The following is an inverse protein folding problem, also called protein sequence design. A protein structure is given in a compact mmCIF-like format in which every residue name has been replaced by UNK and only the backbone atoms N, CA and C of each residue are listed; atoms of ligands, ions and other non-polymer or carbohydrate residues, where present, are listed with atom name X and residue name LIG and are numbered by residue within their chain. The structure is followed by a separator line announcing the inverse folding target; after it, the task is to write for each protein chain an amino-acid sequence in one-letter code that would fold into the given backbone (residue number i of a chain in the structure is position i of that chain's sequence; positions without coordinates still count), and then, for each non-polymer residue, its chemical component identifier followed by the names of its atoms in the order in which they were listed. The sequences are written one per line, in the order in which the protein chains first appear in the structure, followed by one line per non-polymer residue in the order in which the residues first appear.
data_IF_223291817061
#
_entry.id   IF_223291817061
#
_cell.length_a   1.000
_cell.length_b   1.000
_cell.length_c   1.000
_cell.angle_alpha   90.00
_cell.angle_beta   90.00
_cell.angle_gamma   90.00
#
_symmetry.space_group_name_H-M   'P 1'
#
loop_
_entity.id
_entity.type
_entity.pdbx_description
1 polymer ?
#
# COMPACT_ATOMS: atom_id res chain seq x y z
N UNK A 1 -16.73 68.38 0.88
CA UNK A 1 -16.98 67.24 1.62
C UNK A 1 -16.29 66.21 1.09
N UNK A 2 -15.28 65.87 0.87
CA UNK A 2 -14.65 64.68 0.45
C UNK A 2 -14.13 63.69 1.82
N UNK A 3 -14.67 62.75 1.27
CA UNK A 3 -14.24 61.75 2.40
C UNK A 3 -12.96 61.04 2.04
N UNK A 4 -11.58 60.51 2.92
CA UNK A 4 -10.84 60.32 2.60
C UNK A 4 -10.60 59.22 3.63
N UNK A 5 -11.22 57.67 2.88
CA UNK A 5 -11.50 56.73 3.44
C UNK A 5 -9.51 55.94 3.99
N UNK A 6 -8.69 56.71 4.85
CA UNK A 6 -7.30 55.78 5.37
C UNK A 6 -7.49 54.17 5.48
N UNK A 7 -7.24 53.27 4.17
CA UNK A 7 -6.98 51.95 4.55
C UNK A 7 -5.63 51.25 5.38
N UNK A 8 -5.67 51.33 6.53
CA UNK A 8 -5.02 50.78 7.04
C UNK A 8 -4.57 48.77 7.08
N UNK A 9 -3.79 49.15 5.76
CA UNK A 9 -2.92 47.29 5.44
C UNK A 9 -2.35 47.04 6.74
N UNK A 10 -3.03 45.98 7.44
CA UNK A 10 -2.34 45.59 8.92
C UNK A 10 -1.56 44.66 8.02
N UNK A 11 -0.58 44.31 7.74
CA UNK A 11 0.20 43.01 7.13
C UNK A 11 0.08 41.70 7.81
N UNK A 12 -0.83 41.19 7.86
CA UNK A 12 -0.81 39.78 8.56
C UNK A 12 0.28 38.94 8.05
N UNK A 13 1.47 39.21 9.23
CA UNK A 13 2.70 37.96 8.94
C UNK A 13 1.81 36.60 8.59
N UNK A 14 1.68 35.79 7.41
CA UNK A 14 1.16 34.44 7.09
C UNK A 14 1.91 33.75 7.60
N UNK A 15 2.01 33.17 8.46
CA UNK A 15 3.17 31.70 9.17
C UNK A 15 2.68 30.57 7.71
N UNK A 16 4.15 30.72 7.11
CA UNK A 16 4.10 29.59 6.22
C UNK A 16 3.79 28.33 6.83
N UNK A 17 2.85 27.42 6.35
CA UNK A 17 2.84 26.11 7.04
C UNK A 17 4.11 25.22 6.45
N UNK A 18 5.17 24.87 7.54
CA UNK A 18 5.93 23.83 7.15
C UNK A 18 5.62 22.76 6.31
N UNK A 19 6.22 22.38 4.97
CA UNK A 19 5.94 21.37 4.28
C UNK A 19 6.86 20.05 4.02
N UNK A 20 7.93 20.18 4.75
CA UNK A 20 8.72 19.12 4.61
C UNK A 20 9.87 19.60 5.85
N UNK A 21 10.42 18.45 6.44
CA UNK A 21 10.96 18.13 7.57
C UNK A 21 12.14 17.23 7.18
N UNK A 22 13.85 18.27 7.41
CA UNK A 22 15.01 17.24 7.08
C UNK A 22 15.07 16.94 8.41
N UNK A 23 15.36 15.34 7.89
CA UNK A 23 16.09 14.87 9.83
C UNK A 23 17.57 13.85 9.44
N UNK A 24 18.60 14.63 10.08
CA UNK A 24 20.17 13.97 9.83
C UNK A 24 20.48 13.41 11.36
N UNK A 25 20.98 12.73 10.76
CA UNK A 25 22.57 12.14 12.32
C UNK A 25 23.68 13.18 12.40
N UNK A 26 23.74 13.34 13.47
CA UNK A 26 24.69 13.54 13.58
C UNK A 26 26.39 13.14 15.03
N UNK A 27 27.32 13.17 14.46
CA UNK A 27 28.78 12.43 15.53
C UNK A 27 29.56 13.36 15.22
N UNK A 28 29.95 13.60 16.88
CA UNK A 28 31.16 14.39 16.99
C UNK A 28 31.65 13.50 17.81
N UNK A 29 33.44 13.64 17.62
CA UNK A 29 34.49 13.32 18.28
C UNK A 29 35.09 14.34 18.96
N UNK A 30 34.19 14.12 20.40
CA UNK A 30 34.60 15.35 21.69
C UNK A 30 33.19 15.55 21.97
N UNK A 31 33.10 16.30 23.44
CA UNK A 31 31.69 16.86 23.70
C UNK A 31 31.46 18.14 23.06
N UNK A 32 30.54 18.54 22.87
CA UNK A 32 29.87 19.69 22.10
C UNK A 32 28.52 19.82 23.04
N UNK A 33 28.18 20.93 22.80
CA UNK A 33 26.60 21.45 23.60
C UNK A 33 25.85 22.25 22.05
N UNK A 34 24.69 21.31 22.58
CA UNK A 34 23.48 22.05 21.40
C UNK A 34 23.80 23.39 20.87
N UNK A 35 24.19 24.60 21.29
CA UNK A 35 24.18 25.84 21.05
C UNK A 35 25.42 25.49 20.03
N UNK A 36 26.67 24.99 20.21
CA UNK A 36 28.06 25.15 19.33
C UNK A 36 27.40 23.96 17.72
N UNK A 37 26.45 23.18 18.01
CA UNK A 37 26.04 22.63 17.08
C UNK A 37 25.10 23.18 15.91
N UNK A 38 24.21 24.28 16.83
CA UNK A 38 23.15 25.22 15.96
C UNK A 38 24.25 26.14 15.14
N UNK A 39 25.37 26.89 16.20
CA UNK A 39 26.07 27.88 15.88
C UNK A 39 26.75 27.09 14.37
N UNK A 40 27.32 26.07 14.67
CA UNK A 40 27.96 25.33 12.95
C UNK A 40 27.02 25.37 11.61
N UNK A 41 25.93 25.03 11.85
CA UNK A 41 25.52 24.82 10.86
C UNK A 41 24.58 26.23 10.31
N UNK A 42 24.75 27.28 11.20
CA UNK A 42 24.06 28.60 10.97
C UNK A 42 25.31 29.24 10.58
N UNK A 43 26.49 28.86 11.02
CA UNK A 43 27.41 29.40 10.11
C UNK A 43 28.41 29.06 9.00
N UNK A 44 28.92 28.15 9.10
CA UNK A 44 29.61 27.02 7.83
C UNK A 44 28.45 26.90 6.62
N UNK A 45 27.40 27.15 6.30
CA UNK A 45 26.28 26.86 5.85
C UNK A 45 26.11 28.54 4.90
N UNK A 46 26.72 29.11 5.54
CA UNK A 46 26.66 30.77 5.74
C UNK A 46 27.68 31.04 4.08
N UNK A 47 27.30 31.85 2.98
CA UNK A 47 27.76 32.33 1.72
C UNK A 47 27.55 31.22 0.94
N UNK A 48 27.68 29.41 1.13
CA UNK A 48 27.50 28.36 0.60
C UNK A 48 26.75 28.82 -0.66
N UNK A 49 25.28 29.18 -0.29
CA UNK A 49 24.13 28.84 -1.06
C UNK A 49 23.83 29.89 -2.13
N UNK A 50 24.11 31.26 -1.23
CA UNK A 50 23.82 32.28 -1.74
C UNK A 50 23.04 33.04 -1.49
N UNK A 51 22.31 34.36 -1.10
CA UNK A 51 21.72 35.09 -0.26
C UNK A 51 20.38 34.75 -0.36
N UNK A 52 19.42 33.78 -0.94
CA UNK A 52 18.31 33.33 -1.02
C UNK A 52 18.06 31.72 -0.56
N UNK A 53 19.31 31.09 -0.15
CA UNK A 53 19.11 30.00 0.74
C UNK A 53 19.78 29.90 2.17
N UNK A 54 20.33 31.25 2.60
CA UNK A 54 20.76 31.33 3.76
C UNK A 54 19.72 30.54 4.67
N UNK A 55 19.86 30.19 5.99
CA UNK A 55 19.45 29.78 7.17
C UNK A 55 19.05 30.43 7.78
N UNK A 56 19.66 31.51 7.93
CA UNK A 56 19.28 32.47 8.80
C UNK A 56 18.09 33.37 8.33
N UNK A 57 18.09 33.95 6.95
CA UNK A 57 17.72 34.43 6.26
C UNK A 57 15.68 33.55 6.21
N UNK A 58 16.21 32.49 6.05
CA UNK A 58 14.47 31.50 5.83
C UNK A 58 14.28 31.58 6.74
N UNK A 59 14.87 31.51 7.75
CA UNK A 59 14.31 31.50 8.95
C UNK A 59 14.04 32.69 9.47
N UNK A 60 14.10 33.58 9.22
CA UNK A 60 13.25 35.49 9.80
C UNK A 60 12.27 35.43 9.21
N UNK A 61 12.61 34.52 7.92
CA UNK A 61 10.88 34.91 6.67
C UNK A 61 10.07 33.91 7.16
N UNK A 62 10.30 32.88 7.94
CA UNK A 62 9.34 31.70 8.11
C UNK A 62 9.40 30.40 7.33
N UNK A 63 10.00 30.35 6.43
CA UNK A 63 10.27 29.61 5.13
C UNK A 63 11.17 28.57 5.14
N UNK A 64 12.18 28.27 6.99
CA UNK A 64 12.60 27.30 7.06
C UNK A 64 12.26 27.82 8.81
N UNK A 65 11.76 26.37 9.74
CA UNK A 65 12.20 26.80 11.07
C UNK A 65 12.97 26.62 12.08
N UNK A 66 12.58 26.48 13.31
CA UNK A 66 14.19 26.23 13.78
C UNK A 66 14.41 25.19 13.85
N UNK A 67 16.05 24.50 13.86
CA UNK A 67 16.77 23.71 13.91
C UNK A 67 16.95 23.56 15.47
N UNK A 68 16.11 22.12 15.49
CA UNK A 68 16.20 20.89 16.41
C UNK A 68 17.25 20.43 16.98
N UNK A 69 17.79 19.66 17.81
CA UNK A 69 19.17 19.50 17.92
C UNK A 69 18.99 18.45 18.96
N UNK A 70 18.79 16.95 19.19
CA UNK A 70 18.51 16.26 20.20
C UNK A 70 20.15 15.61 20.39
N UNK A 71 20.59 15.24 21.38
CA UNK A 71 21.89 14.96 21.64
C UNK A 71 22.29 13.93 22.94
N UNK A 72 22.72 13.04 22.55
CA UNK A 72 23.20 11.91 23.51
C UNK A 72 24.91 11.86 23.70
N UNK A 73 24.98 12.18 24.89
CA UNK A 73 27.14 12.07 24.93
C UNK A 73 27.11 10.16 25.25
N UNK A 74 28.31 9.95 24.92
CA UNK A 74 28.22 8.07 25.35
C UNK A 74 29.86 8.04 25.18
N UNK A 75 30.87 8.21 26.15
CA UNK A 75 32.14 7.74 25.76
C UNK A 75 33.05 8.87 25.63
N UNK A 76 32.57 9.62 25.37
CA UNK A 76 33.84 11.09 25.11
C UNK A 76 33.08 11.65 23.52
N UNK A 77 31.68 10.94 22.97
CA UNK A 77 31.43 11.32 21.90
C UNK A 77 29.92 11.58 21.89
N UNK A 78 29.68 12.42 20.84
CA UNK A 78 28.15 13.34 20.96
C UNK A 78 27.88 12.87 19.52
N UNK A 79 26.31 11.95 19.91
CA UNK A 79 25.43 10.94 18.86
C UNK A 79 24.49 11.92 18.86
N UNK A 80 23.58 12.32 17.54
CA UNK A 80 22.84 13.81 17.61
C UNK A 80 21.93 12.91 16.81
N UNK A 81 20.52 13.98 16.48
CA UNK A 81 19.62 14.14 15.40
C UNK A 81 19.13 15.35 15.72
N UNK A 82 19.46 15.93 13.93
CA UNK A 82 18.85 16.82 13.95
C UNK A 82 17.81 17.67 13.43
N UNK A 83 16.70 17.66 13.36
CA UNK A 83 15.61 17.90 12.70
C UNK A 83 15.29 19.58 12.19
N UNK A 84 14.86 19.73 11.04
CA UNK A 84 15.20 21.06 10.32
C UNK A 84 13.57 21.01 9.38
N UNK A 85 12.69 21.72 10.04
CA UNK A 85 11.61 21.87 9.11
C UNK A 85 11.77 22.97 7.89
N UNK A 86 10.68 22.70 7.27
CA UNK A 86 10.96 23.99 5.88
C UNK A 86 9.66 23.70 5.01
N UNK A 87 9.18 24.98 4.46
CA UNK A 87 7.94 25.58 3.96
C UNK A 87 8.21 25.43 2.44
N UNK A 88 9.31 25.34 1.98
CA UNK A 88 10.20 25.47 1.02
C UNK A 88 9.54 24.95 -0.32
N UNK A 89 9.84 24.43 -1.53
CA UNK A 89 10.00 23.35 -2.56
C UNK A 89 10.95 22.17 -1.87
N UNK A 90 10.56 20.93 -3.04
CA UNK A 90 10.96 20.13 -2.61
C UNK A 90 12.72 19.92 -3.12
N UNK A 91 13.13 21.02 -4.22
CA UNK A 91 14.25 21.11 -4.63
C UNK A 91 15.32 21.52 -3.70
N UNK A 92 14.59 23.33 -3.24
CA UNK A 92 15.44 23.95 -2.40
C UNK A 92 15.81 23.37 -0.96
N UNK A 93 14.87 22.55 -0.63
CA UNK A 93 14.57 21.55 0.84
C UNK A 93 16.24 20.71 0.33
N UNK A 94 15.85 20.27 -0.39
CA UNK A 94 16.94 19.19 -0.75
C UNK A 94 18.76 19.70 -0.87
N UNK A 95 18.92 20.95 -1.58
CA UNK A 95 19.82 21.71 -1.22
C UNK A 95 20.20 22.52 -0.23
N UNK A 96 19.56 22.35 0.66
CA UNK A 96 19.66 23.10 2.03
C UNK A 96 19.98 21.43 2.82
N UNK A 97 19.53 20.71 2.76
CA UNK A 97 19.83 19.32 3.21
C UNK A 97 21.25 18.65 3.34
N UNK A 98 21.97 19.08 1.43
CA UNK A 98 22.84 18.75 1.55
C UNK A 98 24.10 19.62 2.27
N UNK A 99 23.75 20.88 2.46
CA UNK A 99 24.58 21.74 3.03
C UNK A 99 24.65 21.20 4.35
N UNK A 100 24.33 20.69 5.11
CA UNK A 100 24.46 19.97 6.22
C UNK A 100 25.26 18.99 6.08
N UNK A 101 25.32 18.29 5.14
CA UNK A 101 26.35 17.11 4.92
C UNK A 101 27.82 17.70 5.04
N UNK A 102 28.17 19.09 4.50
CA UNK A 102 29.46 19.65 4.43
C UNK A 102 30.16 20.15 5.71
N UNK A 103 29.31 19.73 6.76
CA UNK A 103 29.90 20.79 7.67
C UNK A 103 30.90 19.60 8.52
N UNK A 104 31.86 19.57 8.40
CA UNK A 104 32.53 18.84 9.01
C UNK A 104 33.61 18.73 10.41
N UNK A 105 33.00 20.28 11.28
CA UNK A 105 33.34 20.85 12.16
C UNK A 105 32.63 21.83 12.59
N UNK A 106 32.77 20.91 14.29
CA UNK A 106 31.83 21.91 15.59
C UNK A 106 32.97 22.21 17.02
N UNK A 107 32.66 23.49 16.71
CA UNK A 107 33.89 24.20 17.25
C UNK A 107 35.05 23.71 17.21
N UNK A 108 36.07 22.99 18.54
CA UNK A 108 37.37 22.35 18.17
C UNK A 108 37.35 20.60 17.54
N UNK A 109 36.13 19.89 17.78
CA UNK A 109 35.70 19.14 17.78
C UNK A 109 35.91 18.58 16.11
N UNK A 110 35.88 17.31 15.23
CA UNK A 110 35.78 17.16 13.63
C UNK A 110 33.91 16.16 14.46
N UNK A 111 33.41 16.67 13.30
CA UNK A 111 32.03 15.93 13.19
C UNK A 111 31.23 15.16 11.68
N UNK A 112 30.56 14.53 11.99
CA UNK A 112 29.66 13.92 10.72
C UNK A 112 28.70 14.18 10.90
N UNK A 113 27.96 14.91 9.80
CA UNK A 113 26.46 14.78 9.74
C UNK A 113 26.30 13.87 8.28
N UNK A 114 24.79 13.43 8.42
CA UNK A 114 24.46 12.06 7.53
C UNK A 114 22.83 12.66 7.40
N UNK A 115 22.55 13.20 6.51
CA UNK A 115 20.75 13.11 6.28
C UNK A 115 20.30 11.74 5.90
N UNK A 116 19.66 11.56 6.66
CA UNK A 116 18.96 10.30 7.05
C UNK A 116 17.56 10.68 6.05
N UNK A 117 16.89 11.28 5.90
CA UNK A 117 15.37 11.59 5.06
C UNK A 117 15.21 12.94 5.24
N UNK A 118 14.45 13.18 4.10
CA UNK A 118 13.56 14.28 3.85
C UNK A 118 12.52 14.36 3.35
N UNK A 119 11.37 14.14 4.65
CA UNK A 119 9.38 13.99 4.93
C UNK A 119 9.14 15.22 3.94
N UNK A 120 7.98 14.52 3.58
CA UNK A 120 6.31 15.98 3.41
C UNK A 120 5.71 15.84 4.28
N UNK A 121 5.89 16.61 5.57
CA UNK A 121 4.88 16.30 6.61
C UNK A 121 3.06 17.04 6.16
N UNK A 122 3.10 17.18 5.31
CA UNK A 122 1.93 16.91 4.32
C UNK A 122 1.13 15.45 4.39
N UNK A 123 1.87 15.13 3.37
CA UNK A 123 1.87 13.63 3.42
C UNK A 123 1.11 12.54 4.83
N UNK A 124 1.84 12.54 5.62
CA UNK A 124 2.09 12.55 6.65
C UNK A 124 0.51 12.55 7.50
N UNK A 125 0.49 14.04 7.65
CA UNK A 125 -0.89 14.82 8.06
C UNK A 125 -2.40 14.34 7.38
N UNK A 126 -1.84 14.23 6.08
CA UNK A 126 -3.31 13.77 5.15
C UNK A 126 -3.51 12.45 5.04
N UNK A 127 -2.75 11.21 5.59
CA UNK A 127 -2.68 9.97 5.96
C UNK A 127 -3.36 10.14 7.53
N UNK A 128 -3.01 10.75 8.36
CA UNK A 128 -3.70 10.82 9.62
C UNK A 128 -5.14 11.67 9.74
N UNK A 129 -5.28 12.89 9.29
CA UNK A 129 -6.78 13.15 8.89
C UNK A 129 -7.53 11.88 8.05
N UNK A 130 -6.95 11.18 6.92
CA UNK A 130 -7.77 10.14 6.41
C UNK A 130 -8.19 9.18 7.78
N UNK A 131 -6.90 8.37 8.45
CA UNK A 131 -7.43 7.57 9.21
C UNK A 131 -7.78 8.37 10.27
N UNK A 132 -8.18 10.10 10.89
CA UNK A 132 -9.09 9.80 11.63
C UNK A 132 -10.79 10.22 11.21
N UNK A 133 -10.48 10.69 10.13
CA UNK A 133 -12.08 10.53 9.86
C UNK A 133 -12.99 9.21 9.15
N UNK A 134 -11.42 8.04 8.87
CA UNK A 134 -12.00 6.63 8.94
C UNK A 134 -13.05 6.30 10.53
N UNK A 135 -11.88 6.52 11.41
CA UNK A 135 -12.21 6.27 12.91
C UNK A 135 -13.81 7.20 13.26
N UNK A 136 -13.98 8.54 12.90
CA UNK A 136 -15.15 9.12 13.27
C UNK A 136 -16.12 8.48 12.04
N UNK A 137 -15.78 7.88 10.97
CA UNK A 137 -17.18 7.16 10.39
C UNK A 137 -17.67 6.30 11.12
N UNK A 138 -16.73 5.31 11.62
CA UNK A 138 -16.91 4.13 11.38
C UNK A 138 -17.83 4.41 13.13
N UNK A 139 -17.43 5.59 14.17
CA UNK A 139 -18.01 5.79 14.57
C UNK A 139 -19.30 6.26 14.81
N UNK A 140 -19.49 7.16 13.61
CA UNK A 140 -21.20 7.86 13.24
C UNK A 140 -21.58 6.42 12.58
N UNK A 141 -21.16 5.49 12.03
CA UNK A 141 -22.15 4.26 11.33
C UNK A 141 -22.53 3.27 12.63
N UNK A 142 -21.50 2.88 13.52
CA UNK A 142 -21.78 2.70 14.57
C UNK A 142 -22.99 3.11 15.54
N UNK A 143 -22.94 4.82 15.75
CA UNK A 143 -23.79 5.19 16.57
C UNK A 143 -25.38 5.19 16.09
N UNK A 144 -25.25 4.98 14.46
CA UNK A 144 -26.84 4.32 13.73
C UNK A 144 -27.87 6.48 13.41
N UNK A 145 -26.56 6.99 13.08
CA UNK A 145 -27.09 8.64 12.65
C UNK A 145 -26.57 8.82 11.44
N UNK A 146 -26.84 7.77 10.56
CA UNK A 146 -26.63 7.96 8.66
C UNK A 146 -27.51 7.06 8.65
N UNK A 147 -28.86 7.53 7.87
CA UNK A 147 -29.41 6.95 6.98
C UNK A 147 -28.78 7.06 5.64
N UNK A 148 -28.18 6.20 4.88
CA UNK A 148 -28.47 5.78 3.62
C UNK A 148 -26.98 4.58 3.43
N UNK A 149 -27.64 3.10 3.26
CA UNK A 149 -26.79 1.86 3.01
C UNK A 149 -25.67 1.63 2.02
N UNK A 150 -26.52 2.63 1.29
CA UNK A 150 -25.16 2.74 -0.16
C UNK A 150 -23.45 3.29 0.40
N UNK A 151 -23.70 4.28 0.84
CA UNK A 151 -22.79 5.22 0.99
C UNK A 151 -22.50 4.28 1.91
N UNK A 152 -22.42 3.64 3.04
CA UNK A 152 -21.70 2.60 4.25
C UNK A 152 -21.09 1.79 3.59
N UNK A 153 -21.97 0.79 2.74
CA UNK A 153 -21.31 -0.13 2.15
C UNK A 153 -20.37 0.36 1.01
N UNK A 154 -20.22 1.55 0.57
CA UNK A 154 -19.07 2.09 -0.51
C UNK A 154 -17.39 2.88 0.06
N UNK A 155 -18.10 3.15 1.58
CA UNK A 155 -17.18 3.68 2.56
C UNK A 155 -16.44 2.22 3.41
N UNK A 156 -17.38 1.11 3.13
CA UNK A 156 -16.90 -0.28 4.09
C UNK A 156 -15.91 -0.72 2.50
N UNK A 157 -16.03 -0.58 1.77
CA UNK A 157 -15.06 -0.68 0.48
C UNK A 157 -14.21 -0.45 0.69
N UNK A 158 -14.00 1.37 0.37
CA UNK A 158 -12.79 1.79 1.04
C UNK A 158 -12.14 1.62 2.11
N UNK A 159 -12.70 1.16 3.60
CA UNK A 159 -12.01 0.74 5.15
C UNK A 159 -11.56 -0.49 4.85
N UNK A 160 -12.01 -1.26 4.10
CA UNK A 160 -11.59 -2.94 3.38
C UNK A 160 -10.37 -2.36 2.82
N UNK A 161 -9.43 -1.26 2.49
CA UNK A 161 -8.08 -1.49 1.67
C UNK A 161 -7.11 -1.96 2.97
N UNK A 162 -7.53 -2.93 3.64
CA UNK A 162 -6.55 -3.79 4.64
C UNK A 162 -5.82 -4.68 3.98
N UNK A 163 -4.90 -3.97 3.72
CA UNK A 163 -3.94 -4.53 2.33
C UNK A 163 -3.85 -5.99 2.38
N UNK A 164 -3.85 -6.41 1.01
CA UNK A 164 -3.44 -7.77 0.52
C UNK A 164 -2.65 -8.21 1.32
N UNK A 165 -2.38 -9.16 2.09
CA UNK A 165 -0.92 -9.54 2.73
C UNK A 165 -0.72 -11.14 1.96
N UNK A 166 0.22 -11.32 2.57
CA UNK A 166 1.18 -12.57 1.29
C UNK A 166 1.22 -13.48 2.56
N UNK A 167 1.09 -14.83 1.75
CA UNK A 167 0.97 -15.81 2.99
C UNK A 167 1.92 -16.88 1.54
N UNK A 168 2.98 -17.56 2.33
CA UNK A 168 4.20 -17.77 1.63
C UNK A 168 4.41 -17.45 0.10
N UNK A 169 4.21 -16.31 0.25
CA UNK A 169 4.63 -15.66 -1.34
C UNK A 169 3.19 -15.41 -2.31
N UNK A 170 2.02 -16.03 -1.76
CA UNK A 170 0.79 -16.25 -2.54
C UNK A 170 0.18 -14.35 -1.90
N UNK A 171 -0.55 -14.20 -2.93
CA UNK A 171 -1.37 -13.01 -2.32
C UNK A 171 -2.72 -13.40 -1.50
N UNK A 172 -2.81 -12.94 -0.51
CA UNK A 172 -4.08 -13.21 0.60
C UNK A 172 -4.75 -12.20 1.10
N UNK A 173 -6.01 -12.35 1.38
CA UNK A 173 -6.90 -11.18 2.72
C UNK A 173 -5.94 -11.56 3.74
N UNK A 174 -6.38 -11.00 4.79
CA UNK A 174 -5.52 -10.97 6.25
C UNK A 174 -6.54 -12.21 7.12
N UNK A 175 -7.49 -12.46 6.67
CA UNK A 175 -8.16 -13.50 7.69
C UNK A 175 -8.08 -14.95 6.91
N UNK A 176 -7.19 -15.14 6.38
CA UNK A 176 -7.39 -16.64 5.54
C UNK A 176 -6.60 -17.58 6.36
N UNK A 177 -5.78 -17.32 7.08
CA UNK A 177 -5.55 -18.31 8.46
C UNK A 177 -5.95 -18.59 9.90
N UNK A 178 -7.01 -17.34 9.86
CA UNK A 178 -7.65 -17.16 11.12
C UNK A 178 -9.74 -17.54 10.81
N UNK A 179 -9.96 -17.04 9.66
CA UNK A 179 -10.79 -17.66 9.40
C UNK A 179 -11.39 -19.38 9.19
N UNK A 180 -12.34 -19.76 9.37
CA UNK A 180 -13.11 -21.31 8.89
C UNK A 180 -13.00 -21.69 7.49
N UNK A 181 -13.48 -20.49 7.24
CA UNK A 181 -13.48 -20.89 5.65
C UNK A 181 -12.82 -19.77 4.73
N UNK A 182 -12.19 -20.44 3.40
CA UNK A 182 -10.98 -19.88 2.72
C UNK A 182 -12.07 -19.73 1.29
N UNK A 183 -11.90 -19.06 0.56
CA UNK A 183 -11.96 -18.66 -0.76
C UNK A 183 -10.39 -18.60 -1.68
N UNK A 184 -10.52 -19.23 -2.78
CA UNK A 184 -9.48 -19.54 -3.90
C UNK A 184 -9.71 -18.91 -4.97
N UNK A 185 -9.15 -17.84 -5.56
CA UNK A 185 -9.08 -17.18 -6.82
C UNK A 185 -7.62 -17.74 -7.51
N UNK A 186 -8.16 -17.13 -9.13
CA UNK A 186 -6.95 -17.57 -9.86
C UNK A 186 -5.52 -16.55 -9.68
N UNK A 187 -6.08 -15.70 -9.49
CA UNK A 187 -5.19 -14.36 -9.55
C UNK A 187 -5.09 -13.10 -8.56
N UNK A 188 -4.24 -12.72 -8.56
CA UNK A 188 -3.59 -11.59 -7.11
C UNK A 188 -4.07 -10.33 -7.77
N UNK A 189 -5.20 -10.10 -8.87
CA UNK A 189 -5.85 -9.04 -8.78
C UNK A 189 -7.48 -9.34 -8.17
N UNK A 190 -7.74 -10.87 -8.39
CA UNK A 190 -9.18 -11.09 -7.93
C UNK A 190 -9.43 -11.02 -6.49
N UNK A 191 -7.73 -11.28 -5.56
CA UNK A 191 -7.73 -11.27 -4.36
C UNK A 191 -7.93 -9.71 -4.07
N UNK A 192 -7.61 -8.44 -4.53
CA UNK A 192 -7.99 -7.35 -4.28
C UNK A 192 -9.41 -6.68 -4.68
N UNK A 193 -9.66 -6.97 -5.69
CA UNK A 193 -11.03 -6.83 -6.03
C UNK A 193 -11.90 -7.59 -4.82
N UNK A 194 -11.58 -8.86 -4.34
CA UNK A 194 -12.67 -9.41 -3.36
C UNK A 194 -12.18 -8.34 -1.82
N UNK A 195 -11.23 -8.21 -1.27
CA UNK A 195 -10.56 -7.19 -0.53
C UNK A 195 -11.30 -5.92 -0.87
N UNK A 196 -11.83 -5.56 -1.56
CA UNK A 196 -12.19 -4.34 -2.10
C UNK A 196 -14.04 -4.58 -1.99
N UNK A 197 -14.43 -5.65 -2.29
CA UNK A 197 -16.52 -6.23 -1.61
C UNK A 197 -15.81 -6.73 -0.42
N UNK A 198 -15.35 -6.45 0.07
CA UNK A 198 -15.27 -6.84 1.70
C UNK A 198 -14.54 -8.14 2.23
N UNK A 199 -14.76 -9.03 1.70
CA UNK A 199 -14.63 -10.78 1.45
C UNK A 199 -12.83 -10.58 1.60
N UNK A 200 -12.44 -10.98 3.39
CA UNK A 200 -10.57 -10.87 3.84
C UNK A 200 -10.23 -12.44 4.05
N UNK A 201 -10.48 -13.34 3.45
CA UNK A 201 -10.52 -14.61 3.80
C UNK A 201 -9.86 -15.16 2.04
N UNK A 202 -10.04 -14.58 1.28
CA UNK A 202 -9.51 -14.72 -0.14
C UNK A 202 -7.67 -15.15 -0.22
N UNK A 203 -7.40 -16.16 -1.39
CA UNK A 203 -6.08 -15.75 -1.30
C UNK A 203 -5.66 -16.89 -2.94
N UNK A 204 -4.95 -16.32 -3.71
CA UNK A 204 -4.58 -16.76 -5.03
C UNK A 204 -3.82 -18.06 -5.36
N UNK A 205 -4.31 -18.53 -6.36
CA UNK A 205 -3.74 -19.87 -6.17
C UNK A 205 -2.33 -19.59 -7.28
N UNK A 206 -2.43 -18.08 -7.64
CA UNK A 206 -1.20 -17.67 -8.93
C UNK A 206 -1.48 -18.56 -10.30
N UNK A 207 -2.59 -18.46 -11.00
CA UNK A 207 -2.70 -19.26 -11.98
C UNK A 207 -3.21 -21.08 -12.27
N UNK A 208 -3.23 -21.85 -13.03
CA UNK A 208 -2.90 -22.97 -13.59
C UNK A 208 -1.19 -23.47 -13.63
N UNK A 209 -1.32 -25.07 -12.71
CA UNK A 209 -0.50 -25.57 -13.18
C UNK A 209 0.61 -25.85 -11.71
N UNK A 210 1.27 -25.29 -11.27
CA UNK A 210 2.58 -25.55 -10.27
C UNK A 210 1.71 -25.08 -8.68
N UNK A 211 0.73 -25.49 -8.56
CA UNK A 211 -0.47 -25.60 -7.07
C UNK A 211 0.66 -25.45 -5.90
N UNK A 212 0.98 -24.39 -5.25
CA UNK A 212 1.64 -24.59 -3.89
C UNK A 212 1.27 -25.88 -2.62
N UNK A 213 2.11 -26.07 -1.91
CA UNK A 213 1.87 -27.23 -0.94
C UNK A 213 1.19 -26.43 0.05
N UNK A 214 2.09 -25.64 0.42
CA UNK A 214 1.14 -24.31 1.69
C UNK A 214 -0.46 -24.15 1.26
N UNK A 215 -0.63 -23.94 -0.18
CA UNK A 215 -2.00 -23.45 -0.27
C UNK A 215 -2.57 -24.78 -0.02
N UNK A 216 -2.25 -26.08 -0.04
CA UNK A 216 -2.78 -27.10 -0.36
C UNK A 216 -3.15 -27.45 1.46
N UNK A 217 -2.32 -27.42 1.65
CA UNK A 217 -1.96 -27.59 3.54
C UNK A 217 -3.23 -26.54 3.83
N UNK A 218 -3.07 -25.09 3.60
CA UNK A 218 -4.29 -24.30 4.11
C UNK A 218 -6.29 -24.62 3.99
N UNK A 219 -5.99 -25.34 2.36
CA UNK A 219 -7.30 -25.77 2.54
C UNK A 219 -7.55 -26.63 3.36
N UNK A 220 -7.25 -27.68 2.72
CA UNK A 220 -7.39 -28.91 3.74
C UNK A 220 -7.85 -28.76 5.29
N UNK A 221 -7.35 -27.84 6.15
CA UNK A 221 -7.43 -27.52 7.38
C UNK A 221 -8.55 -26.45 7.73
N UNK A 222 -9.29 -26.28 6.27
CA UNK A 222 -10.23 -25.94 6.73
C UNK A 222 -11.82 -26.26 6.37
N UNK A 223 -12.89 -25.34 7.51
CA UNK A 223 -14.07 -26.07 7.53
C UNK A 223 -14.90 -25.79 6.31
N UNK A 224 -14.93 -24.78 5.01
CA UNK A 224 -15.30 -24.40 4.25
C UNK A 224 -14.25 -24.01 3.14
N UNK A 225 -14.13 -24.99 2.15
CA UNK A 225 -13.49 -24.09 0.73
C UNK A 225 -14.75 -23.60 -0.27
N UNK A 226 -14.06 -22.55 -1.41
CA UNK A 226 -14.75 -21.88 -1.95
C UNK A 226 -14.10 -21.49 -3.19
N UNK A 227 -14.07 -22.43 -4.50
CA UNK A 227 -12.70 -21.98 -5.65
C UNK A 227 -14.18 -21.02 -6.56
N UNK A 228 -13.08 -19.93 -6.09
CA UNK A 228 -13.75 -18.56 -7.46
C UNK A 228 -13.33 -18.28 -8.47
N UNK A 229 -13.70 -18.95 -9.86
CA UNK A 229 -12.94 -19.52 -10.93
C UNK A 229 -14.01 -17.94 -11.96
N UNK A 230 -13.33 -17.69 -12.85
CA UNK A 230 -13.28 -16.76 -13.95
C UNK A 230 -14.31 -17.76 -14.80
N UNK A 231 -15.51 -17.20 -16.29
CA UNK A 231 -16.60 -17.15 -16.50
C UNK A 231 -15.98 -18.11 -17.79
N UNK A 232 -15.10 -18.85 -17.76
CA UNK A 232 -14.26 -19.06 -19.22
C UNK A 232 -13.31 -20.76 -19.52
N UNK A 233 -12.96 -20.75 -20.27
CA UNK A 233 -12.67 -22.09 -20.48
C UNK A 233 -11.16 -22.43 -19.42
N UNK A 234 -10.26 -21.50 -19.12
CA UNK A 234 -9.29 -21.14 -17.97
C UNK A 234 -9.72 -21.81 -16.74
N UNK A 235 -10.92 -20.66 -16.08
CA UNK A 235 -11.31 -21.46 -14.84
C UNK A 235 -11.45 -22.50 -14.81
N UNK A 236 -12.47 -22.93 -15.49
CA UNK A 236 -13.13 -24.46 -15.48
C UNK A 236 -11.88 -25.31 -15.10
N UNK A 237 -10.63 -25.36 -15.99
CA UNK A 237 -9.58 -26.11 -16.09
C UNK A 237 -9.00 -26.07 -15.01
N UNK A 238 -8.59 -24.76 -14.39
CA UNK A 238 -8.41 -24.49 -13.40
C UNK A 238 -8.94 -25.27 -12.02
N UNK A 239 -10.25 -24.62 -11.77
CA UNK A 239 -10.90 -25.64 -10.86
C UNK A 239 -11.09 -27.50 -11.00
N UNK A 240 -10.43 -27.75 -12.05
CA UNK A 240 -10.84 -29.32 -12.32
C UNK A 240 -9.45 -29.27 -11.75
N UNK A 241 -8.29 -28.86 -12.11
CA UNK A 241 -6.79 -29.21 -11.19
C UNK A 241 -7.07 -29.29 -10.05
N UNK A 242 -7.63 -27.89 -8.61
CA UNK A 242 -7.76 -27.51 -7.90
C UNK A 242 -9.10 -28.31 -7.07
N UNK A 243 -9.95 -29.32 -7.48
CA UNK A 243 -10.55 -30.08 -6.99
C UNK A 243 -9.98 -31.51 -6.84
N UNK A 244 -9.26 -32.12 -8.03
CA UNK A 244 -8.71 -33.08 -7.64
C UNK A 244 -6.97 -32.79 -6.68
N UNK A 245 -6.85 -31.92 -6.62
CA UNK A 245 -5.40 -32.05 -5.34
C UNK A 245 -5.57 -31.55 -4.21
N UNK A 246 -6.58 -30.75 -3.83
CA UNK A 246 -7.12 -30.61 -2.62
C UNK A 246 -8.46 -30.27 -2.24
N UNK A 247 -8.92 -30.11 -0.42
CA UNK A 247 -10.42 -29.73 -0.62
C UNK A 247 -10.98 -29.02 -1.12
N UNK A 248 -12.03 -29.01 -2.02
CA UNK A 248 -12.82 -27.93 -2.24
C UNK A 248 -14.47 -28.36 -1.94
N UNK A 249 -15.08 -27.74 -0.98
CA UNK A 249 -16.65 -27.91 -0.98
C UNK A 249 -17.43 -27.02 -2.04
N UNK A 250 -16.99 -25.80 -2.54
CA UNK A 250 -17.96 -25.37 -3.21
C UNK A 250 -17.18 -24.59 -4.27
N UNK A 251 -18.12 -24.21 -5.64
CA UNK A 251 -17.50 -23.15 -7.02
C UNK A 251 -18.34 -21.95 -6.48
N UNK A 252 -17.73 -20.72 -6.83
CA UNK A 252 -18.70 -19.27 -7.65
C UNK A 252 -17.86 -19.83 -9.19
N UNK A 253 -18.45 -19.69 -9.56
CA UNK A 253 -18.10 -18.78 -11.18
C UNK A 253 -18.58 -17.81 -11.61
N UNK A 254 -17.80 -16.99 -12.14
CA UNK A 254 -17.85 -15.55 -12.45
C UNK A 254 -19.18 -15.43 -13.70
N UNK A 255 -20.08 -14.86 -14.23
CA UNK A 255 -20.55 -14.80 -15.16
C UNK A 255 -19.87 -14.73 -16.84
N UNK A 256 -20.33 -15.56 -17.72
CA UNK A 256 -19.59 -15.86 -18.59
C UNK A 256 -19.17 -15.23 -19.64
N UNK A 257 -17.96 -15.73 -19.62
CA UNK A 257 -17.08 -14.21 -20.40
C UNK A 257 -16.61 -12.81 -19.37
N UNK A 258 -16.74 -13.36 -17.66
CA UNK A 258 -16.12 -11.81 -17.11
C UNK A 258 -15.16 -12.48 -16.09
N UNK A 259 -14.25 -11.91 -15.61
CA UNK A 259 -13.28 -11.90 -14.64
C UNK A 259 -13.19 -11.58 -13.54
N UNK A 260 -13.25 -11.99 -12.36
CA UNK A 260 -13.56 -11.61 -10.82
C UNK A 260 -12.91 -10.51 -10.34
N UNK A 261 -11.42 -10.02 -11.31
CA UNK A 261 -10.80 -8.36 -11.02
C UNK A 261 -11.61 -7.40 -11.42
N UNK A 262 -12.96 -7.80 -12.43
CA UNK A 262 -13.68 -6.49 -12.69
C UNK A 262 -14.96 -6.63 -12.31
N UNK A 263 -15.51 -7.75 -11.46
CA UNK A 263 -16.58 -7.98 -11.18
C UNK A 263 -17.17 -6.76 -9.90
N UNK A 264 -18.42 -5.76 -10.44
CA UNK A 264 -19.07 -5.26 -9.68
C UNK A 264 -18.97 -5.94 -7.99
N UNK A 265 -19.00 -4.94 -6.89
CA UNK A 265 -19.41 -5.97 -5.14
C UNK A 265 -21.28 -6.52 -5.51
N UNK A 266 -21.81 -6.08 -6.20
CA UNK A 266 -23.11 -6.53 -6.02
C UNK A 266 -22.94 -8.02 -6.83
N UNK A 267 -22.26 -7.89 -7.90
CA UNK A 267 -22.09 -9.62 -8.62
C UNK A 267 -21.00 -10.48 -7.79
N UNK A 268 -20.35 -9.75 -7.34
CA UNK A 268 -19.14 -10.25 -6.39
C UNK A 268 -20.28 -11.37 -5.44
N UNK A 269 -20.73 -10.60 -4.72
CA UNK A 269 -21.89 -11.04 -3.43
C UNK A 269 -23.05 -12.40 -4.39
N UNK A 270 -23.56 -11.85 -5.44
CA UNK A 270 -24.70 -12.66 -5.87
C UNK A 270 -23.70 -14.07 -6.13
N UNK A 271 -22.34 -13.95 -6.95
CA UNK A 271 -21.56 -15.36 -6.96
C UNK A 271 -21.25 -16.08 -5.58
N UNK A 272 -21.02 -15.95 -5.33
CA UNK A 272 -20.31 -15.79 -3.20
C UNK A 272 -21.91 -16.85 -3.27
N UNK A 273 -22.76 -16.07 -2.59
CA UNK A 273 -24.36 -16.84 -2.17
C UNK A 273 -24.51 -17.57 -3.43
N UNK A 274 -24.39 -17.82 -4.41
CA UNK A 274 -25.03 -18.60 -5.27
C UNK A 274 -24.30 -19.42 -5.62
N UNK A 275 -23.07 -19.83 -4.94
CA UNK A 275 -22.29 -20.80 -5.13
C UNK A 275 -22.55 -21.98 -5.11
N UNK A 276 -22.07 -22.96 -6.11
CA UNK A 276 -22.73 -24.44 -6.80
C UNK A 276 -21.42 -25.54 -5.41
N UNK A 277 -22.17 -26.54 -5.44
CA UNK A 277 -21.75 -27.97 -4.68
C UNK A 277 -20.53 -28.15 -5.40
N UNK A 278 -19.30 -28.11 -5.43
CA UNK A 278 -18.43 -28.78 -6.12
C UNK A 278 -18.28 -29.75 -7.18
N UNK A 279 -18.95 -31.16 -6.12
CA UNK A 279 -19.30 -32.36 -6.75
C UNK A 279 -19.86 -31.92 -8.06
N UNK A 280 -21.35 -31.51 -7.90
CA UNK A 280 -22.22 -31.15 -8.53
C UNK A 280 -21.74 -30.68 -9.95
N UNK A 281 -21.21 -29.89 -9.74
CA UNK A 281 -20.09 -28.81 -10.54
C UNK A 281 -19.49 -29.62 -11.57
N UNK A 282 -18.56 -30.15 -11.13
CA UNK A 282 -17.42 -31.41 -11.93
C UNK A 282 -18.46 -32.31 -12.19
N UNK A 283 -19.30 -32.38 -11.96
CA UNK A 283 -20.45 -34.18 -13.08
C UNK A 283 -20.90 -32.93 -14.49
N UNK A 284 -21.21 -31.64 -14.13
CA UNK A 284 -21.92 -30.81 -14.89
C UNK A 284 -20.61 -30.79 -16.56
N UNK A 285 -20.03 -30.52 -15.78
CA UNK A 285 -18.51 -30.27 -16.34
C UNK A 285 -17.53 -31.22 -17.35
N UNK A 286 -18.08 -32.75 -16.67
CA UNK A 286 -17.64 -33.59 -17.33
C UNK A 286 -18.59 -34.22 -17.93
N UNK A 287 -19.71 -33.66 -18.36
CA UNK A 287 -20.77 -34.29 -19.37
C UNK A 287 -20.81 -33.34 -20.56
N UNK A 288 -20.46 -32.23 -19.95
CA UNK A 288 -19.78 -31.12 -21.20
C UNK A 288 -18.54 -31.24 -22.00
N UNK A 289 -18.08 -31.95 -21.52
CA UNK A 289 -16.27 -32.56 -22.12
C UNK A 289 -16.69 -33.44 -23.02
N UNK A 290 -17.40 -34.42 -22.39
CA UNK A 290 -17.80 -35.78 -23.10
C UNK A 290 -19.02 -35.18 -24.36
N UNK A 291 -19.70 -34.67 -24.13
CA UNK A 291 -20.43 -33.79 -25.36
C UNK A 291 -19.87 -33.33 -26.13
N UNK A 292 -19.00 -32.29 -26.09
CA UNK A 292 -17.68 -31.73 -27.18
C UNK A 292 -16.91 -33.02 -27.73
N UNK A 293 -16.08 -33.77 -26.62
CA UNK A 293 -15.57 -34.90 -27.31
C UNK A 293 -16.34 -35.79 -28.57
N UNK A 294 -17.72 -36.19 -28.50
CA UNK A 294 -18.89 -36.90 -29.46
C UNK A 294 -18.99 -35.52 -30.39
N UNK A 295 -18.99 -34.32 -30.46
CA UNK A 295 -19.57 -33.78 -31.48
C UNK A 295 -17.74 -32.96 -32.40
N UNK A 296 -16.63 -33.21 -31.70
CA UNK A 296 -15.11 -32.73 -32.24
C UNK A 296 -13.78 -34.00 -32.15
N UNK A 297 -14.69 -34.62 -31.04
CA UNK A 297 -13.01 -35.73 -31.20
C UNK A 297 -13.13 -36.58 -31.95
N UNK A 298 -13.31 -36.41 -33.38
CA UNK A 298 -12.58 -37.57 -33.94
C UNK A 298 -11.12 -37.42 -34.06
N UNK A 299 -10.66 -39.03 -33.82
CA UNK A 299 -9.20 -39.36 -33.93
C UNK A 299 -8.34 -38.56 -35.13
N UNK A 300 -7.36 -37.25 -34.48
CA UNK A 300 -6.83 -37.30 -35.38
C UNK A 300 -5.24 -37.53 -34.66
N UNK A 301 -5.60 -38.76 -34.53
CA UNK A 301 -3.62 -38.45 -33.61
C UNK A 301 -2.32 -37.83 -34.65
N UNK A 302 -2.56 -36.82 -34.82
CA UNK A 302 -1.69 -35.41 -35.25
C UNK A 302 -0.09 -36.07 -35.18
N UNK A 303 0.20 -36.77 -33.94
CA UNK A 303 1.96 -36.73 -33.34
C UNK A 303 2.04 -37.80 -34.45
N UNK A 304 1.19 -38.74 -35.43
CA UNK A 304 2.08 -39.64 -36.37
C UNK A 304 1.89 -39.06 -37.44
N UNK A 305 0.93 -38.01 -37.62
CA UNK A 305 2.04 -37.39 -39.08
C UNK A 305 2.78 -35.90 -39.32
N UNK A 306 3.72 -36.18 -37.89
CA UNK A 306 4.78 -34.91 -37.90
C UNK A 306 6.09 -35.77 -38.06
N UNK A 307 5.69 -37.27 -38.09
CA UNK A 307 7.27 -38.05 -38.24
C UNK A 307 7.19 -38.93 -39.72
N UNK A 308 6.20 -38.46 -40.25
CA UNK A 308 6.43 -38.86 -42.13
C UNK A 308 6.99 -37.51 -42.71
N UNK A 309 7.81 -36.44 -42.19
CA UNK A 309 7.57 -35.20 -43.15
C UNK A 309 9.25 -35.20 -42.87
N UNK A 310 10.32 -35.88 -41.99
CA UNK A 310 11.54 -35.57 -41.77
C UNK A 310 12.66 -36.64 -42.41
N UNK A 311 12.14 -37.07 -43.90
CA UNK A 311 12.34 -38.09 -44.87
C UNK A 311 13.35 -37.48 -45.91
#
# INVERSE_FOLDING_TARGET
MRKNTNSNHSSGNKSKAMKYQIRADIKVNGTVQRKDIIGAIMGQTEGLLGDDLELRKLQRTARVGHVDVETETRNGKVHGVITLPSSMDNVETAIIASSLETIDRIGPCNAIIKVVEISDIRATKRTAVVDRAKELLLTLVNSGEAASKTVIEEVRSVLTVGTATNFHGLTCGPNVESSSSLIIVEGRNDVRNLLNCGVKNAISADGAGNIKQELIDLANSKESVTVAIDGDRGGEMLFMQLYDIMKTDHVAQAPVGQEWELLPQKTVTMCLQKKTDAAKFKHQLDKKIAEDNEKYGGDKDWDKDMESNIG
#
